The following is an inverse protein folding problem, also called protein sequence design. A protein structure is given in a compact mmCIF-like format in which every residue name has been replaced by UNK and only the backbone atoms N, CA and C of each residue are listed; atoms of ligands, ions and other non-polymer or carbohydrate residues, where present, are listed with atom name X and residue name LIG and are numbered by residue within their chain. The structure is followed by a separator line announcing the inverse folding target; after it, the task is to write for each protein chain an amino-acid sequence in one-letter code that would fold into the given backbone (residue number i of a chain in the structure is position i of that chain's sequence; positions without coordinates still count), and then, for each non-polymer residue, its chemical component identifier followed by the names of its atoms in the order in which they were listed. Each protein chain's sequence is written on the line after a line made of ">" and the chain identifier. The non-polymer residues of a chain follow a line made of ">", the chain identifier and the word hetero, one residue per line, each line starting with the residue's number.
data_IF_018500774076
#
_entry.id   IF_018500774076
#
_cell.length_a   1.000
_cell.length_b   1.000
_cell.length_c   1.000
_cell.angle_alpha   90.00
_cell.angle_beta   90.00
_cell.angle_gamma   90.00
#
_symmetry.space_group_name_H-M   'P 1'
#
loop_
_entity.id
_entity.type
_entity.pdbx_description
1 polymer ?
#
# COMPACT_ATOMS: atom_id res chain seq x y z
N UNK A 1 -11.88 15.09 20.64
CA UNK A 1 -10.94 14.27 21.31
C UNK A 1 -11.96 12.99 22.20
N UNK A 2 -11.16 12.02 22.67
CA UNK A 2 -12.07 10.52 23.13
C UNK A 2 -13.33 11.12 24.50
N UNK A 3 -14.32 10.92 23.77
CA UNK A 3 -15.50 11.20 24.24
C UNK A 3 -16.22 9.56 25.12
N UNK A 4 -15.79 8.19 24.73
CA UNK A 4 -16.23 7.46 25.07
C UNK A 4 -15.21 6.21 25.64
N UNK A 5 -14.05 6.87 26.55
CA UNK A 5 -12.58 5.82 26.74
C UNK A 5 -13.48 5.24 27.77
N UNK A 6 -13.90 3.49 27.86
CA UNK A 6 -14.63 2.99 29.01
C UNK A 6 -13.57 2.83 29.91
N UNK A 7 -14.04 2.24 31.01
CA UNK A 7 -12.31 1.63 31.65
C UNK A 7 -12.11 0.35 30.95
N UNK A 8 -10.72 0.77 30.59
CA UNK A 8 -10.09 -0.04 29.48
C UNK A 8 -9.06 0.67 28.67
N UNK A 9 -9.26 1.47 27.89
CA UNK A 9 -8.62 1.83 27.21
C UNK A 9 -7.34 2.91 28.04
N UNK A 10 -6.46 2.17 27.78
CA UNK A 10 -5.13 3.12 28.34
C UNK A 10 -3.97 3.47 27.31
N UNK A 11 -3.82 4.53 27.82
CA UNK A 11 -2.20 5.37 26.91
C UNK A 11 -2.62 5.92 25.70
N UNK A 12 -3.99 6.49 25.55
CA UNK A 12 -4.32 6.65 23.84
C UNK A 12 -3.83 8.03 24.21
N UNK A 13 -3.75 8.90 23.18
CA UNK A 13 -3.36 10.44 22.67
C UNK A 13 -4.63 10.63 21.65
N UNK A 14 -5.81 11.63 21.70
CA UNK A 14 -6.48 11.88 20.34
C UNK A 14 -6.51 13.76 20.84
N UNK A 15 -6.23 14.00 19.23
CA UNK A 15 -6.16 15.58 18.98
C UNK A 15 -6.71 16.05 17.98
N UNK A 16 -7.87 16.77 17.90
CA UNK A 16 -8.51 16.94 17.31
C UNK A 16 -10.39 16.61 17.12
N UNK A 17 -11.10 17.37 16.22
CA UNK A 17 -12.09 16.76 16.19
C UNK A 17 -12.90 15.30 15.96
N UNK A 18 -13.64 14.92 16.55
CA UNK A 18 -14.11 13.12 16.47
C UNK A 18 -12.92 12.86 16.28
N UNK A 19 -11.62 13.19 17.14
CA UNK A 19 -10.34 11.89 17.04
C UNK A 19 -10.90 10.91 18.56
N UNK A 20 -10.91 9.30 17.62
CA UNK A 20 -10.40 8.18 18.63
C UNK A 20 -11.87 8.30 19.71
N UNK A 21 -13.11 9.00 19.17
CA UNK A 21 -14.77 9.00 20.20
C UNK A 21 -14.76 7.45 20.48
N UNK A 22 -14.60 6.90 19.51
CA UNK A 22 -15.11 5.69 19.63
C UNK A 22 -14.52 4.58 20.14
N UNK A 23 -13.07 4.93 21.10
CA UNK A 23 -12.31 4.03 21.37
C UNK A 23 -12.76 3.64 22.49
N UNK A 24 -13.14 2.29 22.92
CA UNK A 24 -13.50 1.58 24.40
C UNK A 24 -12.58 1.02 25.22
N UNK A 25 -11.85 -0.02 24.72
CA UNK A 25 -10.89 -1.19 25.16
C UNK A 25 -9.19 -1.16 24.20
N UNK A 26 -9.17 0.08 23.36
CA UNK A 26 -7.65 -0.25 22.31
C UNK A 26 -7.06 0.42 23.50
N UNK A 27 -6.68 0.45 23.33
CA UNK A 27 -4.65 0.79 23.49
C UNK A 27 -3.73 1.59 23.05
N UNK A 28 -2.63 2.41 23.63
CA UNK A 28 -1.35 2.70 22.60
C UNK A 28 -1.99 3.29 21.44
N UNK A 29 -3.04 3.71 21.09
CA UNK A 29 -3.52 4.24 19.98
C UNK A 29 -3.28 5.84 20.14
N UNK A 30 -2.54 6.57 18.79
CA UNK A 30 -2.27 8.00 18.55
C UNK A 30 -3.47 8.68 17.68
N UNK A 31 -4.25 9.53 17.88
CA UNK A 31 -4.85 9.69 16.61
C UNK A 31 -5.29 11.41 17.03
N UNK A 32 -4.58 11.88 15.61
CA UNK A 32 -4.19 13.47 15.33
C UNK A 32 -4.65 13.79 14.13
N UNK A 33 -5.99 14.75 14.34
CA UNK A 33 -6.48 14.87 13.26
C UNK A 33 -8.58 15.10 13.21
N UNK A 34 -8.50 15.53 12.68
CA UNK A 34 -10.07 15.48 12.11
C UNK A 34 -10.60 14.27 12.00
N UNK A 35 -11.61 13.02 12.18
CA UNK A 35 -12.07 11.82 12.66
C UNK A 35 -11.11 10.84 12.47
N UNK A 36 -9.37 11.57 13.18
CA UNK A 36 -8.80 10.05 13.08
C UNK A 36 -9.10 9.39 13.98
N UNK A 37 -8.92 7.60 13.63
CA UNK A 37 -9.65 6.53 14.72
C UNK A 37 -11.32 6.69 14.55
N UNK A 38 -11.99 7.45 14.76
CA UNK A 38 -13.16 7.80 14.93
C UNK A 38 -14.08 6.90 15.28
N UNK A 39 -13.56 5.51 14.32
CA UNK A 39 -14.60 4.65 14.59
C UNK A 39 -14.03 3.10 15.58
N UNK A 40 -12.97 3.64 15.72
CA UNK A 40 -11.73 2.59 16.56
C UNK A 40 -12.86 2.07 17.94
N UNK A 41 -12.81 1.02 17.85
CA UNK A 41 -13.65 0.20 19.17
C UNK A 41 -12.58 -0.54 20.16
N UNK A 42 -11.80 -1.24 19.62
CA UNK A 42 -10.49 -2.55 20.42
C UNK A 42 -9.54 -2.53 19.47
N UNK A 43 -9.41 -1.67 18.36
CA UNK A 43 -7.85 -1.62 17.98
C UNK A 43 -7.05 -0.62 18.92
N UNK A 44 -5.59 -1.53 18.79
CA UNK A 44 -4.85 -0.91 19.39
C UNK A 44 -3.19 -0.93 18.89
N UNK A 45 -2.56 0.06 19.39
CA UNK A 45 -1.38 0.44 18.78
C UNK A 45 -1.47 0.44 17.50
N UNK A 46 -2.45 1.98 16.80
CA UNK A 46 -2.27 2.46 15.69
C UNK A 46 -1.79 3.43 15.32
N UNK A 47 -1.42 4.11 14.78
CA UNK A 47 -1.01 5.81 14.64
C UNK A 47 -1.36 6.41 13.71
N UNK A 48 -2.76 7.42 13.79
CA UNK A 48 -3.12 8.08 12.58
C UNK A 48 -3.10 9.64 12.45
N UNK A 49 -2.09 10.26 11.53
CA UNK A 49 -2.35 11.57 11.63
C UNK A 49 -2.41 11.99 10.40
N UNK A 50 -3.67 12.89 10.41
CA UNK A 50 -4.15 13.69 9.53
C UNK A 50 -6.02 13.49 9.59
N UNK A 51 -6.27 14.39 8.35
CA UNK A 51 -7.75 14.16 8.32
C UNK A 51 -8.23 12.90 7.75
N UNK A 52 -9.38 12.32 8.65
CA UNK A 52 -10.32 11.17 7.59
C UNK A 52 -8.93 9.85 7.96
N UNK A 53 -7.74 9.72 8.74
CA UNK A 53 -6.91 8.97 9.00
C UNK A 53 -7.50 7.41 9.71
N UNK A 54 -7.40 6.46 9.17
CA UNK A 54 -8.02 5.04 9.81
C UNK A 54 -9.76 5.24 10.19
N UNK A 55 -9.92 6.27 9.75
CA UNK A 55 -11.60 6.50 10.23
C UNK A 55 -12.48 5.64 10.36
N UNK A 56 -12.17 4.11 9.42
CA UNK A 56 -13.50 3.06 9.76
C UNK A 56 -12.54 2.08 10.29
N UNK A 57 -11.73 2.29 10.33
CA UNK A 57 -10.90 1.10 12.01
C UNK A 57 -11.99 1.00 12.76
N UNK A 58 -12.15 -0.58 12.91
CA UNK A 58 -13.06 -0.91 14.29
C UNK A 58 -12.01 -2.03 15.12
N UNK A 59 -11.20 -2.89 14.75
CA UNK A 59 -10.52 -3.81 15.28
C UNK A 59 -9.08 -3.99 15.02
N UNK A 60 -8.94 -3.47 13.61
CA UNK A 60 -7.58 -3.28 12.94
C UNK A 60 -6.54 -2.88 13.81
N UNK A 61 -5.56 -3.54 14.73
CA UNK A 61 -4.15 -2.92 15.33
C UNK A 61 -2.76 -2.77 14.56
N UNK A 62 -2.39 -2.01 15.57
CA UNK A 62 -0.73 -1.75 14.84
C UNK A 62 -0.21 -1.50 13.21
N UNK A 63 -1.23 0.07 12.99
CA UNK A 63 -1.29 0.01 11.99
C UNK A 63 -0.71 1.61 11.84
N UNK A 64 0.33 1.77 11.12
CA UNK A 64 0.81 3.56 11.03
C UNK A 64 -0.01 4.13 9.66
N UNK A 65 -0.56 5.12 10.14
CA UNK A 65 -1.58 5.50 8.78
C UNK A 65 -0.84 8.13 9.38
N UNK A 66 -0.37 8.18 8.14
CA UNK A 66 0.12 9.15 8.77
C UNK A 66 -0.34 10.49 6.66
N UNK A 67 -1.00 11.30 6.89
CA UNK A 67 -1.66 11.57 5.66
C UNK A 67 -3.34 11.53 5.27
N UNK A 68 -3.73 12.72 4.71
CA UNK A 68 -5.00 12.78 4.23
C UNK A 68 -5.28 11.62 3.53
N UNK A 69 -6.40 11.25 4.22
CA UNK A 69 -7.48 9.90 4.15
C UNK A 69 -6.31 8.58 3.91
N UNK A 70 -5.47 8.84 4.86
CA UNK A 70 -4.61 7.37 4.91
C UNK A 70 -5.19 6.44 5.37
N UNK A 71 -4.98 4.66 4.61
CA UNK A 71 -5.58 3.85 4.94
C UNK A 71 -7.04 4.06 6.04
N UNK A 72 -8.07 5.13 4.66
CA UNK A 72 -9.06 5.68 5.53
C UNK A 72 -10.36 4.17 5.70
N UNK A 73 -10.70 3.54 4.87
CA UNK A 73 -11.44 2.61 4.61
C UNK A 73 -11.16 0.76 5.88
N UNK A 74 -9.91 1.21 6.45
CA UNK A 74 -9.35 0.14 6.73
C UNK A 74 -10.30 -0.38 8.39
N UNK A 75 -10.76 -2.02 8.07
CA UNK A 75 -11.77 -2.34 9.23
C UNK A 75 -11.33 -3.01 10.17
N UNK A 76 -10.31 -4.03 9.52
CA UNK A 76 -9.76 -5.01 10.88
C UNK A 76 -8.19 -5.22 10.24
N UNK A 77 -7.48 -4.52 9.04
CA UNK A 77 -6.17 -5.15 8.58
C UNK A 77 -5.38 -4.60 9.67
N UNK A 78 -4.30 -5.16 9.74
CA UNK A 78 -3.21 -5.17 10.68
C UNK A 78 -1.87 -5.08 10.45
N UNK A 79 -0.85 -4.04 11.17
CA UNK A 79 0.56 -4.08 10.26
C UNK A 79 0.60 -3.50 9.33
N UNK A 80 -0.44 -2.22 9.00
CA UNK A 80 -0.28 -1.87 7.63
C UNK A 80 0.85 -0.54 7.93
N UNK A 81 1.74 -0.22 7.01
CA UNK A 81 2.39 1.20 7.03
C UNK A 81 1.76 2.19 5.87
N UNK A 82 1.18 3.37 6.16
CA UNK A 82 0.24 4.20 5.17
C UNK A 82 0.90 5.37 5.24
N UNK A 83 1.96 5.90 4.50
CA UNK A 83 1.95 7.26 4.76
C UNK A 83 2.38 8.25 3.26
N UNK A 84 1.78 9.15 3.40
CA UNK A 84 0.86 9.75 2.19
C UNK A 84 -0.23 9.85 1.82
N UNK A 85 -0.63 11.09 0.92
CA UNK A 85 -1.92 11.36 0.73
C UNK A 85 -2.68 10.59 -0.35
N UNK A 86 -3.50 9.43 0.66
CA UNK A 86 -4.49 8.36 -0.47
C UNK A 86 -3.53 6.96 -0.38
N UNK A 87 -2.58 6.63 0.61
CA UNK A 87 -1.94 5.50 0.67
C UNK A 87 -2.88 4.82 1.10
N UNK A 88 -2.54 3.20 0.64
CA UNK A 88 -4.12 2.39 0.95
C UNK A 88 -5.31 2.61 1.43
N UNK A 89 -5.40 3.74 0.85
CA UNK A 89 -7.10 4.00 1.24
C UNK A 89 -8.16 3.26 1.12
N UNK A 90 -8.09 2.23 -0.06
CA UNK A 90 -9.19 1.81 -0.22
C UNK A 90 -9.34 0.16 0.29
N UNK A 91 -8.12 0.00 1.40
CA UNK A 91 -7.70 -1.06 2.07
C UNK A 91 -8.67 -1.71 3.07
N UNK A 92 -9.35 -2.72 2.86
CA UNK A 92 -10.45 -3.21 4.02
C UNK A 92 -10.05 -3.98 5.35
N UNK A 93 -9.30 -5.43 5.07
CA UNK A 93 -9.10 -6.48 5.42
C UNK A 93 -7.21 -6.88 5.51
N UNK A 94 -6.85 -6.14 4.24
CA UNK A 94 -5.60 -6.36 3.47
C UNK A 94 -4.88 -6.21 4.98
N UNK A 95 -3.29 -6.61 5.19
CA UNK A 95 -2.27 -6.39 6.04
C UNK A 95 -1.35 -6.74 5.54
N UNK A 96 -0.28 -5.91 6.28
CA UNK A 96 1.58 -6.23 6.48
C UNK A 96 1.75 -6.12 4.98
N UNK A 97 1.40 -4.32 5.01
CA UNK A 97 1.10 -3.66 3.37
C UNK A 97 2.40 -2.70 4.26
N UNK A 98 3.65 -1.98 3.02
CA UNK A 98 3.83 -1.16 3.18
C UNK A 98 4.17 0.33 2.36
N UNK A 99 2.98 0.96 2.16
CA UNK A 99 3.09 2.32 1.40
C UNK A 99 3.54 3.26 1.61
N UNK A 100 4.46 4.06 0.78
CA UNK A 100 5.33 5.10 1.19
C UNK A 100 4.69 6.20 -0.37
N UNK A 101 4.20 7.28 -0.21
CA UNK A 101 3.84 8.10 -1.33
C UNK A 101 2.73 8.61 -1.62
N UNK A 102 2.41 9.09 -2.16
CA UNK A 102 1.03 9.65 -2.79
C UNK A 102 0.43 8.46 -3.23
N UNK A 103 -0.66 8.20 -3.25
CA UNK A 103 -1.41 7.22 -3.65
C UNK A 103 -0.74 6.49 -4.07
N UNK A 104 0.32 5.61 -3.16
CA UNK A 104 0.60 4.37 -2.87
C UNK A 104 -0.03 3.00 -2.29
N UNK A 105 -0.36 2.18 -3.25
CA UNK A 105 -1.48 1.20 -3.00
C UNK A 105 -3.00 1.83 -3.03
N UNK A 106 -3.27 2.61 -3.82
CA UNK A 106 -4.24 3.21 -3.63
C UNK A 106 -5.75 2.50 -3.29
N UNK A 107 -6.10 1.60 -4.48
CA UNK A 107 -6.68 0.55 -4.68
C UNK A 107 -6.88 -0.69 -4.27
N UNK A 108 -5.89 -1.09 -3.24
CA UNK A 108 -5.80 -2.43 -2.36
C UNK A 108 -6.55 -2.42 -1.57
N UNK A 109 -7.34 -4.02 -1.81
CA UNK A 109 -8.56 -3.97 -0.92
C UNK A 109 -8.08 -5.18 0.09
N UNK A 110 -7.78 -6.38 -0.14
CA UNK A 110 -7.59 -7.58 0.51
C UNK A 110 -5.95 -8.06 0.43
N UNK A 111 -5.21 -7.44 -0.92
CA UNK A 111 -4.01 -7.78 -1.16
C UNK A 111 -2.92 -7.72 0.29
N UNK A 112 -2.20 -8.17 0.67
CA UNK A 112 -1.16 -8.54 1.79
C UNK A 112 0.20 -8.70 1.45
N UNK A 113 0.96 -7.91 2.24
CA UNK A 113 2.54 -8.74 2.26
C UNK A 113 3.24 -7.41 1.07
N UNK A 114 2.41 -6.29 0.22
CA UNK A 114 3.41 -5.52 -0.47
C UNK A 114 3.66 -4.05 0.01
N UNK A 115 4.58 -4.18 -0.90
CA UNK A 115 5.79 -2.77 -0.70
C UNK A 115 5.84 -1.97 -1.50
N UNK A 116 5.27 -0.97 -1.63
CA UNK A 116 5.17 -0.16 -2.22
C UNK A 116 5.76 1.26 -1.87
N UNK A 117 7.07 1.71 -2.42
CA UNK A 117 7.56 2.92 -2.32
C UNK A 117 7.62 4.23 -3.92
N UNK A 118 7.05 5.41 -3.57
CA UNK A 118 6.94 6.11 -4.55
C UNK A 118 5.31 6.68 -4.95
N UNK A 119 5.24 7.73 -5.49
CA UNK A 119 4.42 7.92 -6.06
C UNK A 119 3.28 7.09 -7.01
N UNK A 120 2.09 6.92 -6.82
CA UNK A 120 1.25 5.59 -7.23
C UNK A 120 1.76 4.17 -7.76
N UNK A 121 3.24 3.91 -7.05
CA UNK A 121 3.24 2.76 -7.02
C UNK A 121 2.22 1.91 -6.40
N UNK A 122 2.16 0.77 -7.36
CA UNK A 122 0.91 -0.60 -6.77
C UNK A 122 -0.51 0.44 -6.86
N UNK A 123 -0.61 1.29 -7.72
CA UNK A 123 -1.72 1.98 -7.40
C UNK A 123 -3.23 1.33 -7.51
N UNK A 124 -2.92 0.68 -8.93
CA UNK A 124 -4.44 -0.17 -9.08
C UNK A 124 -4.22 -1.64 -8.84
N UNK A 125 -3.55 -1.95 -7.47
CA UNK A 125 -3.37 -3.05 -6.76
C UNK A 125 -4.81 -3.57 -6.06
N UNK A 126 -5.45 -4.54 -6.40
CA UNK A 126 -6.72 -4.87 -5.83
C UNK A 126 -6.53 -6.02 -4.72
N UNK A 127 -5.98 -7.46 -5.28
CA UNK A 127 -5.81 -8.21 -4.13
C UNK A 127 -4.50 -8.81 -5.18
N UNK A 128 -3.90 -8.46 -5.81
CA UNK A 128 -2.33 -9.09 -5.88
C UNK A 128 -1.66 -9.02 -4.32
N UNK A 129 -0.69 -9.64 -3.99
CA UNK A 129 -0.10 -9.76 -2.92
C UNK A 129 1.32 -10.13 -2.96
N UNK A 130 2.46 -9.60 -1.83
CA UNK A 130 3.82 -9.78 -2.07
C UNK A 130 4.98 -9.34 -3.00
N UNK A 131 4.16 -8.19 -3.93
CA UNK A 131 4.42 -7.75 -4.53
C UNK A 131 5.74 -6.53 -4.24
N UNK A 132 6.47 -6.00 -4.62
CA UNK A 132 7.38 -4.70 -4.29
C UNK A 132 7.56 -4.14 -5.13
N UNK A 133 7.48 -2.63 -5.65
CA UNK A 133 7.29 -1.82 -6.42
C UNK A 133 7.87 -0.87 -5.56
N UNK A 134 9.16 -0.06 -6.10
CA UNK A 134 9.68 0.95 -5.60
C UNK A 134 10.39 2.06 -7.01
N UNK A 135 9.21 3.14 -6.77
CA UNK A 135 9.37 4.30 -7.58
C UNK A 135 8.17 4.98 -8.09
N UNK A 136 8.17 5.93 -8.75
CA UNK A 136 7.39 6.81 -9.51
C UNK A 136 6.82 5.44 -10.19
N UNK A 137 5.29 5.26 -10.31
CA UNK A 137 4.86 4.45 -11.23
C UNK A 137 5.46 2.80 -11.71
N UNK A 138 5.42 2.88 -10.71
CA UNK A 138 6.13 1.40 -10.45
C UNK A 138 4.80 0.09 -10.40
N UNK A 139 4.80 -0.45 -11.38
CA UNK A 139 3.43 -1.57 -11.12
C UNK A 139 2.53 -0.92 -10.95
N UNK A 140 1.89 0.34 -11.68
CA UNK A 140 1.20 0.86 -11.14
C UNK A 140 -0.55 0.55 -11.77
N UNK A 141 -0.60 0.16 -12.88
CA UNK A 141 -1.60 -0.76 -13.35
C UNK A 141 -1.68 -2.77 -12.89
N UNK A 142 -0.81 -2.91 -12.40
CA UNK A 142 -1.02 -4.08 -11.40
C UNK A 142 -2.65 -4.28 -10.81
N UNK A 143 -3.14 -5.25 -11.22
CA UNK A 143 -4.54 -5.71 -9.99
C UNK A 143 -4.40 -6.89 -9.27
N UNK A 144 -4.14 -7.90 -9.97
CA UNK A 144 -3.92 -9.24 -9.28
C UNK A 144 -2.60 -9.88 -9.04
N UNK A 145 -1.75 -9.43 -10.00
CA UNK A 145 -0.20 -10.11 -9.96
C UNK A 145 0.56 -10.46 -8.87
N UNK A 146 1.06 -11.46 -8.31
CA UNK A 146 1.30 -12.01 -7.19
C UNK A 146 2.88 -12.19 -7.26
N UNK A 147 3.76 -11.40 -6.21
CA UNK A 147 5.29 -12.09 -6.58
C UNK A 147 5.94 -11.22 -7.41
N UNK A 148 6.03 -10.10 -7.77
CA UNK A 148 6.92 -9.19 -8.83
C UNK A 148 7.64 -8.12 -7.97
N UNK A 149 8.62 -8.12 -8.46
CA UNK A 149 10.01 -7.27 -7.62
C UNK A 149 10.00 -5.99 -9.18
N UNK A 150 9.78 -4.84 -8.91
CA UNK A 150 9.88 -3.49 -9.26
C UNK A 150 10.75 -2.67 -8.82
N UNK A 151 12.12 -2.11 -9.27
CA UNK A 151 12.85 -1.25 -8.60
C UNK A 151 13.41 -0.38 -10.29
N UNK A 152 12.43 0.62 -9.68
CA UNK A 152 12.97 2.13 -11.16
C UNK A 152 11.82 2.72 -11.31
N UNK A 153 11.50 3.59 -12.32
CA UNK A 153 10.31 4.52 -12.38
C UNK A 153 9.87 3.75 -13.74
N UNK A 154 8.53 3.89 -13.93
CA UNK A 154 7.65 3.70 -14.70
C UNK A 154 7.58 2.06 -15.37
N UNK A 155 8.09 1.26 -14.34
CA UNK A 155 8.88 -0.10 -14.42
C UNK A 155 7.50 -1.42 -14.48
N UNK A 156 7.72 -2.58 -15.36
CA UNK A 156 6.51 -2.94 -15.42
C UNK A 156 5.09 -2.09 -15.41
N UNK A 157 4.67 -1.51 -15.77
CA UNK A 157 3.73 -0.36 -15.97
C UNK A 157 2.64 -0.66 -16.31
N UNK A 158 2.69 -2.03 -17.65
CA UNK A 158 1.28 -2.08 -17.95
C UNK A 158 1.03 -3.32 -17.14
N UNK A 159 1.83 -4.19 -16.37
CA UNK A 159 1.35 -5.32 -15.55
C UNK A 159 -0.17 -5.70 -15.38
N UNK A 160 -1.11 -6.52 -15.51
CA UNK A 160 -2.10 -6.67 -14.73
C UNK A 160 -1.83 -7.45 -13.94
N UNK A 161 -2.25 -8.82 -14.30
CA UNK A 161 -1.86 -10.45 -13.43
C UNK A 161 -0.73 -10.73 -13.48
N UNK A 162 0.05 -10.80 -14.55
CA UNK A 162 1.48 -11.29 -14.28
C UNK A 162 2.16 -11.47 -13.32
N UNK A 163 2.79 -12.73 -12.77
CA UNK A 163 3.39 -12.96 -11.61
C UNK A 163 4.98 -13.40 -11.76
N UNK A 164 5.50 -13.60 -10.74
CA UNK A 164 7.02 -13.55 -10.39
C UNK A 164 7.93 -12.90 -11.25
N UNK A 165 8.00 -12.14 -11.66
CA UNK A 165 8.21 -10.84 -12.44
C UNK A 165 9.99 -10.42 -11.57
N UNK A 166 10.60 -10.09 -12.08
CA UNK A 166 11.77 -9.19 -11.57
C UNK A 166 12.30 -8.15 -12.36
N UNK A 167 11.89 -6.97 -12.17
CA UNK A 167 12.73 -6.13 -12.89
C UNK A 167 13.65 -4.86 -12.22
N UNK A 168 14.68 -4.51 -12.52
CA UNK A 168 15.30 -3.70 -12.13
C UNK A 168 15.95 -2.61 -13.25
N UNK A 169 15.54 -1.03 -13.25
CA UNK A 169 15.80 -0.17 -13.89
C UNK A 169 14.83 0.48 -14.31
N UNK A 170 14.71 1.90 -15.09
CA UNK A 170 13.44 2.89 -15.79
C UNK A 170 13.26 1.90 -16.59
N UNK A 171 11.81 1.80 -16.91
CA UNK A 171 11.29 1.45 -18.08
C UNK A 171 11.35 -0.20 -18.47
N UNK A 172 12.30 -0.73 -17.79
CA UNK A 172 11.87 -2.16 -17.89
C UNK A 172 10.92 -3.03 -17.77
N UNK A 173 10.37 -3.88 -18.86
CA UNK A 173 9.37 -4.79 -19.05
C UNK A 173 8.01 -3.91 -19.03
N UNK A 174 8.39 -2.73 -19.32
CA UNK A 174 6.91 -1.90 -19.37
C UNK A 174 5.78 -2.13 -20.05
N UNK A 175 5.73 -2.91 -21.20
CA UNK A 175 4.54 -3.55 -21.93
C UNK A 175 4.07 -4.38 -21.51
N UNK A 176 4.85 -5.50 -20.61
CA UNK A 176 4.42 -6.85 -19.99
C UNK A 176 2.33 -6.64 -19.77
N UNK A 177 1.93 -7.58 -20.13
CA UNK A 177 0.74 -7.06 -19.69
C UNK A 177 -0.01 -8.16 -19.16
N UNK A 178 0.34 -9.88 -19.11
CA UNK A 178 0.28 -10.66 -18.24
C UNK A 178 1.10 -11.84 -18.18
N UNK A 179 2.26 -11.71 -19.31
CA UNK A 179 3.64 -12.27 -18.71
C UNK A 179 4.28 -12.45 -17.87
N UNK A 180 4.98 -13.73 -17.10
CA UNK A 180 5.15 -14.15 -15.81
C UNK A 180 6.27 -15.14 -16.21
N UNK A 181 7.09 -15.22 -15.15
CA UNK A 181 8.62 -15.66 -14.74
C UNK A 181 9.50 -14.63 -15.92
N UNK A 182 9.59 -13.59 -15.79
CA UNK A 182 10.55 -12.66 -16.53
C UNK A 182 11.54 -12.34 -15.70
N UNK A 183 13.00 -12.07 -16.03
CA UNK A 183 14.30 -11.22 -15.12
C UNK A 183 14.72 -10.50 -16.52
N UNK A 184 14.11 -9.13 -15.76
CA UNK A 184 14.54 -7.46 -16.58
C UNK A 184 15.30 -6.72 -15.98
N UNK A 185 17.03 -6.62 -16.02
CA UNK A 185 17.96 -5.78 -15.55
C UNK A 185 18.83 -4.90 -16.35
N UNK A 186 18.25 -3.45 -16.30
CA UNK A 186 18.99 -2.72 -17.01
C UNK A 186 17.61 -1.41 -17.37
N UNK A 187 18.24 -0.13 -17.57
CA UNK A 187 17.44 0.25 -18.29
C UNK A 187 17.01 0.29 -19.74
N UNK A 188 14.89 -0.17 -20.12
CA UNK A 188 14.69 -0.59 -21.08
C UNK A 188 14.94 -2.07 -21.28
N UNK A 189 15.86 -2.69 -20.33
CA UNK A 189 15.74 -4.23 -20.54
C UNK A 189 14.33 -4.56 -20.69
N UNK A 190 13.82 -5.48 -21.79
CA UNK A 190 12.91 -6.02 -22.39
C UNK A 190 11.74 -5.42 -22.32
N UNK A 191 12.06 -3.88 -22.80
CA UNK A 191 10.72 -2.80 -22.30
C UNK A 191 9.61 -3.39 -23.41
N UNK A 192 10.15 -3.96 -24.42
CA UNK A 192 8.80 -4.24 -25.16
C UNK A 192 7.83 -5.58 -25.33
N UNK A 193 8.81 -6.75 -24.40
CA UNK A 193 8.44 -8.19 -24.24
C UNK A 193 6.94 -7.85 -24.00
N UNK A 194 6.05 -8.92 -24.20
CA UNK A 194 4.78 -9.16 -24.17
C UNK A 194 4.52 -11.09 -23.18
N UNK A 195 5.99 -11.54 -23.70
CA UNK A 195 5.57 -13.28 -23.27
C UNK A 195 6.40 -13.50 -21.95
N UNK A 196 6.00 -14.31 -21.74
CA UNK A 196 6.77 -15.22 -20.37
C UNK A 196 8.06 -15.63 -20.26
N UNK A 197 9.16 -16.26 -18.96
CA UNK A 197 10.46 -16.95 -19.41
C UNK A 197 11.63 -16.18 -20.21
N UNK A 198 11.41 -14.90 -19.74
CA UNK A 198 12.05 -13.92 -20.62
C UNK A 198 13.53 -13.57 -19.36
N UNK A 199 14.82 -13.70 -19.85
CA UNK A 199 16.16 -13.30 -19.13
C UNK A 199 16.80 -12.44 -19.52
N UNK A 200 16.85 -10.92 -19.54
CA UNK A 200 17.81 -10.08 -20.25
C UNK A 200 18.32 -9.18 -18.85
N UNK A 201 19.78 -8.78 -19.10
CA UNK A 201 20.44 -7.85 -18.18
C UNK A 201 21.05 -7.02 -19.39
N UNK A 202 21.13 -5.86 -19.17
CA UNK A 202 22.16 -4.45 -19.71
C UNK A 202 20.76 -3.57 -20.06
N UNK A 203 21.38 -2.57 -20.66
CA UNK A 203 20.66 -1.57 -21.07
C UNK A 203 20.26 -1.67 -22.52
N UNK A 204 18.87 -1.71 -22.72
CA UNK A 204 18.40 -1.70 -23.82
C UNK A 204 18.33 -3.44 -24.13
N UNK A 205 18.43 -4.88 -23.16
CA UNK A 205 18.76 -5.76 -23.69
C UNK A 205 17.32 -5.94 -24.57
N UNK A 206 17.15 -6.87 -25.39
CA UNK A 206 16.32 -7.80 -25.74
C UNK A 206 15.02 -6.73 -25.96
N UNK A 207 15.22 -5.34 -26.18
CA UNK A 207 14.08 -4.31 -26.48
C UNK A 207 13.00 -5.03 -27.18
N UNK A 208 12.88 -5.58 -28.08
CA UNK A 208 11.88 -6.14 -28.83
C UNK A 208 11.45 -7.54 -28.82
#
# INVERSE_FOLDING_TARGET
>A
ALDSVEAGGINNVAIGDDAGTAITTGDCNVAVGKNALTTSTTGAINTAVGYDTLCSTTTGGSNVAVGFTALCTNTTGIGNTAIGRESLKSSTTASYNVALGMRSLCANTTGANNTAVGCDALKLNTTGCLNVAVGVQSLDSTTTGVQNTAVGAAIMRALTEGNHNTAVGAAALRTVITGGCNIAIGVCALRENTASFNTAVGTCSLLC
#
